data_IF_879539716630
#
_entry.id   IF_879539716630
#
_cell.length_a   1.000
_cell.length_b   1.000
_cell.length_c   1.000
_cell.angle_alpha   90.00
_cell.angle_beta   90.00
_cell.angle_gamma   90.00
#
_symmetry.space_group_name_H-M   'P 1'
#
loop_
_entity.id
_entity.type
_entity.pdbx_description
1 polymer ?
#
# COMPACT_ATOMS: atom_id res chain seq x y z
N UNK A 1 24.59 31.01 3.35
CA UNK A 1 24.38 29.76 4.19
C UNK A 1 24.38 28.82 2.69
N UNK A 2 25.10 28.21 1.79
CA UNK A 2 25.19 27.19 0.72
C UNK A 2 25.26 25.90 1.10
N UNK A 3 24.64 25.36 1.95
CA UNK A 3 24.67 23.71 2.23
C UNK A 3 24.57 23.00 1.40
N UNK A 4 26.05 22.63 0.64
CA UNK A 4 26.04 21.59 -0.51
C UNK A 4 25.58 20.46 0.21
N UNK A 5 24.31 19.78 -0.39
CA UNK A 5 23.83 18.80 -0.16
C UNK A 5 24.95 17.54 -0.74
N UNK A 6 25.58 16.85 0.30
CA UNK A 6 26.15 16.03 0.32
C UNK A 6 25.52 14.74 -0.42
N UNK A 7 26.09 13.69 -1.73
CA UNK A 7 25.09 13.14 -1.98
C UNK A 7 25.39 11.86 -0.85
N UNK A 8 24.04 10.88 0.05
CA UNK A 8 24.45 10.41 0.76
C UNK A 8 23.98 8.82 0.03
N UNK A 9 25.30 7.47 0.11
CA UNK A 9 25.01 6.46 -0.24
C UNK A 9 23.95 5.88 0.47
N UNK A 10 23.16 5.74 -0.39
CA UNK A 10 21.86 5.05 0.41
C UNK A 10 21.31 3.84 -0.46
N UNK A 11 22.41 3.13 -0.74
CA UNK A 11 22.55 1.86 -1.63
C UNK A 11 21.40 0.86 -1.43
N UNK A 12 21.65 0.65 0.35
CA UNK A 12 20.82 -0.21 1.18
C UNK A 12 19.42 0.50 1.61
N UNK A 13 19.09 1.12 1.28
CA UNK A 13 17.76 1.69 1.99
C UNK A 13 16.44 1.40 1.04
N UNK A 14 15.49 0.71 1.70
CA UNK A 14 14.29 0.03 0.40
C UNK A 14 13.54 1.40 0.19
N UNK A 15 13.79 2.73 0.77
CA UNK A 15 13.12 3.85 0.50
C UNK A 15 13.49 4.78 -0.05
N UNK A 16 14.80 4.29 -0.76
CA UNK A 16 15.97 5.71 -1.43
C UNK A 16 15.07 6.44 -2.78
N UNK A 17 13.86 5.68 -2.89
CA UNK A 17 12.90 6.51 -3.90
C UNK A 17 13.13 5.98 -5.04
N UNK A 18 14.21 5.67 -5.44
CA UNK A 18 15.08 5.03 -6.86
C UNK A 18 13.65 3.98 -7.42
N UNK A 19 13.19 4.74 -8.15
CA UNK A 19 12.38 3.84 -9.20
C UNK A 19 13.11 2.46 -9.60
N UNK A 20 12.38 1.32 -9.53
CA UNK A 20 12.53 0.28 -10.08
C UNK A 20 12.01 0.30 -11.58
N UNK A 21 12.49 0.46 -12.36
CA UNK A 21 11.59 0.72 -13.67
C UNK A 21 10.81 -0.86 -14.22
N UNK A 22 10.33 -1.28 -14.46
CA UNK A 22 9.57 -2.74 -14.65
C UNK A 22 9.53 -2.58 -15.88
N UNK A 23 10.94 -2.85 -17.02
CA UNK A 23 10.30 -2.70 -18.58
C UNK A 23 9.17 -4.00 -18.72
N UNK A 24 8.31 -3.26 -19.48
CA UNK A 24 6.99 -4.10 -19.95
C UNK A 24 7.55 -4.80 -20.79
N UNK A 25 8.47 -5.71 -20.97
CA UNK A 25 8.63 -6.78 -22.14
C UNK A 25 7.32 -7.70 -22.04
N UNK A 26 6.92 -8.28 -23.61
CA UNK A 26 6.00 -8.78 -23.50
C UNK A 26 6.07 -10.69 -23.72
N UNK A 27 8.02 -10.42 -23.31
CA UNK A 27 8.51 -11.82 -23.00
C UNK A 27 8.06 -11.64 -21.31
N UNK A 28 7.36 -13.31 -21.02
CA UNK A 28 6.62 -13.72 -20.24
C UNK A 28 7.88 -14.61 -18.85
N UNK A 29 9.13 -13.80 -19.10
CA UNK A 29 10.28 -13.79 -17.76
C UNK A 29 9.84 -12.68 -16.71
N UNK A 30 9.25 -11.66 -16.91
CA UNK A 30 9.29 -10.73 -16.18
C UNK A 30 7.85 -10.81 -14.96
N UNK A 31 6.63 -11.53 -16.22
CA UNK A 31 5.65 -11.98 -15.38
C UNK A 31 5.74 -12.50 -14.21
N UNK A 32 6.99 -13.79 -14.41
CA UNK A 32 7.00 -15.24 -13.65
C UNK A 32 8.26 -14.26 -12.02
N UNK A 33 8.96 -13.05 -12.48
CA UNK A 33 9.23 -12.17 -11.39
C UNK A 33 9.04 -11.32 -10.83
N UNK A 34 7.51 -10.91 -11.09
CA UNK A 34 6.39 -9.83 -10.99
C UNK A 34 5.79 -10.72 -9.52
N UNK A 35 5.06 -12.29 -9.99
CA UNK A 35 4.41 -12.88 -9.54
C UNK A 35 5.39 -13.76 -7.91
N UNK A 36 6.33 -13.64 -8.87
CA UNK A 36 7.71 -14.23 -7.59
C UNK A 36 7.85 -12.88 -5.98
N UNK A 37 8.13 -11.81 -6.97
CA UNK A 37 8.08 -11.12 -5.81
C UNK A 37 6.41 -10.31 -4.87
N UNK A 38 5.49 -10.62 -5.98
CA UNK A 38 4.25 -10.74 -4.87
C UNK A 38 3.83 -11.47 -4.36
N UNK A 39 4.48 -12.74 -4.50
CA UNK A 39 3.92 -13.59 -3.33
C UNK A 39 4.85 -13.42 -1.88
N UNK A 40 5.79 -13.04 -2.10
CA UNK A 40 7.11 -12.65 -1.26
C UNK A 40 5.99 -11.56 -0.40
N UNK A 41 5.60 -10.41 -0.71
CA UNK A 41 5.06 -9.08 -0.39
C UNK A 41 3.38 -9.28 0.10
N UNK A 42 3.10 -10.30 -0.05
CA UNK A 42 1.64 -11.28 0.11
C UNK A 42 1.47 -10.91 1.42
N UNK A 43 0.19 -10.57 2.45
CA UNK A 43 0.41 -10.43 3.79
C UNK A 43 0.52 -12.32 3.60
N UNK A 44 0.86 -13.21 4.39
CA UNK A 44 0.85 -14.27 5.01
C UNK A 44 -0.30 -14.30 5.60
N UNK A 45 -1.63 -14.68 5.68
CA UNK A 45 -2.87 -14.85 5.93
C UNK A 45 -3.10 -15.63 7.50
N UNK A 46 -1.95 -15.26 8.16
CA UNK A 46 -1.35 -15.88 9.72
C UNK A 46 -2.87 -14.51 10.35
N UNK A 47 -3.37 -14.58 10.22
CA UNK A 47 -4.64 -13.77 11.03
C UNK A 47 -4.55 -13.82 12.60
N UNK A 48 -3.57 -13.33 13.50
CA UNK A 48 -3.36 -13.99 14.65
C UNK A 48 -4.31 -13.16 15.29
N UNK A 49 -5.03 -11.76 15.02
CA UNK A 49 -5.81 -11.30 15.80
C UNK A 49 -7.13 -11.28 15.49
N UNK A 50 -7.96 -11.32 15.93
CA UNK A 50 -9.87 -11.33 15.69
C UNK A 50 -9.88 -10.03 14.90
N UNK A 51 -9.98 -9.73 13.85
CA UNK A 51 -10.72 -8.75 13.65
C UNK A 51 -12.03 -8.31 14.48
N UNK A 52 -11.78 -7.25 15.10
CA UNK A 52 -13.15 -6.68 16.10
C UNK A 52 -14.25 -6.94 15.20
N UNK A 53 -15.42 -7.90 15.71
CA UNK A 53 -16.49 -7.99 15.36
C UNK A 53 -17.18 -6.35 15.67
N UNK A 54 -16.80 -5.52 16.32
CA UNK A 54 -18.04 -4.12 16.51
C UNK A 54 -18.76 -4.37 15.74
N UNK A 55 -20.19 -4.06 16.22
CA UNK A 55 -21.43 -3.84 16.02
C UNK A 55 -21.44 -2.59 15.00
N UNK A 56 -21.35 -3.12 12.79
CA UNK A 56 -21.37 -2.15 12.50
C UNK A 56 -22.25 -0.38 12.65
N UNK A 57 -21.95 0.57 12.12
CA UNK A 57 -22.38 1.66 12.15
C UNK A 57 -24.03 1.44 12.18
N UNK A 58 -24.63 2.31 13.25
CA UNK A 58 -26.01 2.25 12.87
C UNK A 58 -26.78 3.05 11.06
N UNK A 59 -27.25 2.28 10.30
CA UNK A 59 -28.07 3.13 8.95
C UNK A 59 -29.02 4.13 9.45
N UNK A 60 -28.03 4.89 9.04
CA UNK A 60 -28.86 6.46 8.80
C UNK A 60 -29.97 6.59 7.89
N UNK A 61 -31.47 6.50 8.35
CA UNK A 61 -32.62 6.89 7.53
C UNK A 61 -32.51 8.19 6.62
N UNK A 62 -33.63 8.06 5.61
CA UNK A 62 -34.11 9.84 4.93
C UNK A 62 -34.33 11.01 5.36
N UNK A 63 -34.74 10.01 6.59
CA UNK A 63 -35.60 11.06 7.88
C UNK A 63 -34.48 11.10 8.45
N UNK A 64 -33.93 10.53 9.33
CA UNK A 64 -32.59 11.19 10.30
C UNK A 64 -31.94 12.58 9.39
N UNK A 65 -31.66 12.11 8.32
CA UNK A 65 -30.76 13.12 7.29
C UNK A 65 -32.03 14.22 6.92
N UNK A 66 -33.32 14.24 6.66
CA UNK A 66 -34.33 15.35 7.01
C UNK A 66 -34.34 16.70 8.32
N UNK A 67 -34.03 15.77 9.26
CA UNK A 67 -33.85 16.60 10.53
C UNK A 67 -32.64 16.89 10.79
N UNK A 68 -31.84 16.95 10.24
CA UNK A 68 -30.23 17.19 10.25
C UNK A 68 -30.34 18.80 9.25
N UNK A 69 -31.25 19.36 8.83
CA UNK A 69 -31.09 20.44 7.62
C UNK A 69 -32.24 21.48 7.73
N UNK A 70 -32.88 20.80 8.94
CA UNK A 70 -34.57 21.70 9.49
C UNK A 70 -33.94 22.40 10.88
#
# INVERSE_FOLDING_TARGET
>A
NKQEQIPVDNTGDPRDGREISVSSDEDGDNVQTLTERQREKRPQFTRDTPVDRAQPPALITREDIANLIT
#
